data_IF_817983504103
#
_entry.id   IF_817983504103
#
_cell.length_a   1.000
_cell.length_b   1.000
_cell.length_c   1.000
_cell.angle_alpha   90.00
_cell.angle_beta   90.00
_cell.angle_gamma   90.00
#
_symmetry.space_group_name_H-M   'P 1'
#
loop_
_entity.id
_entity.type
_entity.pdbx_description
1 polymer ?
#
# COMPACT_ATOMS: atom_id res chain seq x y z
N UNK A 1 -3.69 -31.56 8.46
CA UNK A 1 -3.49 -29.93 7.72
C UNK A 1 -3.81 -29.99 6.65
N UNK A 2 -4.59 -28.72 6.16
CA UNK A 2 -5.38 -28.12 5.42
C UNK A 2 -3.89 -26.95 4.79
N UNK A 3 -3.10 -27.51 3.87
CA UNK A 3 -1.87 -26.62 3.40
C UNK A 3 -2.41 -25.61 2.24
N UNK A 4 -2.83 -24.68 2.71
CA UNK A 4 -2.55 -23.45 2.24
C UNK A 4 -1.80 -22.66 1.41
N UNK A 5 -2.26 -22.38 0.51
CA UNK A 5 -1.73 -21.69 -0.84
C UNK A 5 -0.52 -20.66 -0.41
N UNK A 6 0.75 -20.44 -0.98
CA UNK A 6 1.41 -19.74 -0.50
C UNK A 6 1.45 -18.08 -0.36
N UNK A 7 0.42 -17.98 1.15
CA UNK A 7 -0.09 -16.24 1.79
C UNK A 7 1.43 -15.33 1.65
N UNK A 8 2.86 -15.40 2.19
CA UNK A 8 3.68 -14.48 2.48
C UNK A 8 3.76 -13.45 1.17
N UNK A 9 3.44 -13.75 -0.24
CA UNK A 9 3.63 -12.87 -0.94
C UNK A 9 2.54 -12.03 -0.95
N UNK A 10 1.50 -12.35 -0.44
CA UNK A 10 -0.30 -11.31 -0.33
C UNK A 10 0.03 -10.14 0.83
N UNK A 11 0.83 -10.39 1.68
CA UNK A 11 1.15 -9.38 2.63
C UNK A 11 2.58 -8.30 2.42
N UNK A 12 2.66 -7.59 2.70
CA UNK A 12 3.88 -6.50 2.53
C UNK A 12 4.77 -6.76 3.63
N UNK A 13 5.61 -7.85 3.01
CA UNK A 13 6.67 -7.86 4.89
C UNK A 13 7.40 -6.34 4.64
N UNK A 14 7.69 -5.87 5.99
CA UNK A 14 7.84 -4.54 6.12
C UNK A 14 9.42 -4.47 6.03
N UNK A 15 10.11 -5.79 5.95
CA UNK A 15 11.50 -5.75 5.86
C UNK A 15 11.89 -5.81 4.46
N UNK A 16 10.94 -6.62 3.51
CA UNK A 16 11.33 -6.77 2.11
C UNK A 16 9.82 -6.06 1.32
N UNK A 17 9.61 -4.78 1.27
CA UNK A 17 8.47 -4.25 0.65
C UNK A 17 8.90 -4.03 -0.44
N UNK A 18 9.66 -3.50 -0.87
CA UNK A 18 10.04 -3.30 -2.82
C UNK A 18 9.75 -4.05 -3.37
N UNK A 19 8.42 -3.88 -4.91
CA UNK A 19 8.07 -4.74 -5.59
C UNK A 19 7.98 -4.33 -6.86
N UNK A 20 8.20 -4.94 -8.19
CA UNK A 20 8.14 -4.00 -9.74
C UNK A 20 6.82 -3.96 -9.69
N UNK A 21 5.67 -3.98 -9.53
CA UNK A 21 4.62 -3.80 -9.88
C UNK A 21 3.97 -3.71 -8.19
N UNK A 22 3.57 -2.25 -8.65
CA UNK A 22 1.83 -2.29 -7.53
C UNK A 22 0.86 -1.96 -8.15
N UNK A 23 -0.43 -1.37 -7.17
CA UNK A 23 -1.65 -1.02 -7.79
C UNK A 23 -1.86 0.13 -6.36
N UNK A 24 -2.64 1.33 -7.66
CA UNK A 24 -3.13 2.37 -7.17
C UNK A 24 -4.71 2.65 -7.74
N UNK A 25 -5.82 2.70 -6.45
CA UNK A 25 -7.19 2.97 -6.62
C UNK A 25 -7.49 4.86 -7.07
N UNK A 26 -8.69 4.48 -8.24
CA UNK A 26 -8.48 5.94 -8.29
C UNK A 26 -10.22 6.04 -9.21
N UNK A 27 -10.86 7.63 -8.36
CA UNK A 27 -12.21 7.54 -9.07
C UNK A 27 -12.05 7.72 -10.66
N UNK A 28 -13.70 7.16 -11.10
CA UNK A 28 -14.34 6.87 -12.52
C UNK A 28 -13.64 8.53 -13.36
N UNK A 29 -13.83 9.56 -12.91
CA UNK A 29 -13.63 10.80 -13.10
C UNK A 29 -11.77 10.97 -13.13
N UNK A 30 -11.21 10.76 -12.14
CA UNK A 30 -9.70 10.47 -12.52
C UNK A 30 -9.24 9.46 -13.12
N UNK A 31 -9.49 8.70 -13.89
CA UNK A 31 -9.53 7.44 -14.61
C UNK A 31 -9.80 7.72 -15.79
N UNK A 32 -10.57 8.69 -16.47
CA UNK A 32 -10.83 9.69 -17.60
C UNK A 32 -9.92 10.51 -17.95
N UNK A 33 -9.38 11.60 -16.85
CA UNK A 33 -8.56 12.19 -17.00
C UNK A 33 -7.36 11.77 -17.03
N UNK A 34 -7.15 10.91 -16.05
CA UNK A 34 -5.50 9.71 -16.76
C UNK A 34 -5.52 8.97 -17.89
N UNK A 35 -7.12 8.60 -18.69
CA UNK A 35 -6.96 7.97 -19.91
C UNK A 35 -6.66 9.18 -20.96
N UNK A 36 -7.44 10.57 -20.64
CA UNK A 36 -7.19 11.75 -21.40
C UNK A 36 -5.52 12.16 -21.67
N UNK A 37 -4.82 12.38 -20.35
CA UNK A 37 -4.08 13.65 -20.07
C UNK A 37 -2.74 12.81 -20.00
N UNK A 38 -2.67 11.60 -19.96
CA UNK A 38 -1.92 10.21 -19.75
C UNK A 38 -1.24 10.93 -18.69
N UNK A 39 -1.08 12.00 -17.64
CA UNK A 39 -0.51 12.19 -16.42
C UNK A 39 -0.90 11.38 -15.24
N UNK A 40 -0.27 10.38 -15.10
CA UNK A 40 -0.27 9.29 -13.67
C UNK A 40 -0.43 10.28 -12.38
N UNK A 41 0.37 11.32 -12.31
CA UNK A 41 0.67 11.63 -11.00
C UNK A 41 0.53 13.25 -10.92
N UNK A 42 -0.69 13.54 -10.58
CA UNK A 42 -1.70 14.58 -10.80
C UNK A 42 -2.09 15.50 -9.43
N UNK A 43 -1.48 15.46 -8.48
CA UNK A 43 -1.89 15.68 -6.81
C UNK A 43 -0.67 15.68 -5.93
N UNK A 44 -1.05 16.33 -5.07
CA UNK A 44 0.03 16.59 -3.79
C UNK A 44 -0.88 16.49 -2.68
N UNK A 45 -2.05 16.13 -2.45
CA UNK A 45 -3.32 16.09 -1.86
C UNK A 45 -4.49 15.66 -1.93
N UNK A 46 -5.42 15.40 -1.10
CA UNK A 46 -6.45 14.26 -1.14
C UNK A 46 -7.52 15.58 -1.61
N UNK A 47 -8.65 15.03 -2.11
CA UNK A 47 -9.88 15.96 -1.79
C UNK A 47 -10.55 17.27 -0.67
N UNK A 48 -9.85 16.99 0.32
CA UNK A 48 -9.87 17.95 1.55
C UNK A 48 -8.47 18.83 1.42
N UNK A 49 -7.74 18.46 0.40
CA UNK A 49 -5.85 19.71 0.60
C UNK A 49 -5.32 18.96 1.28
N UNK A 50 -5.34 17.67 2.48
CA UNK A 50 -4.22 17.54 3.29
C UNK A 50 -3.28 16.54 2.07
N UNK A 51 -2.42 17.14 2.65
CA UNK A 51 -1.21 16.00 1.91
C UNK A 51 -0.52 14.56 2.61
N UNK A 52 -1.83 14.79 3.72
CA UNK A 52 -1.67 12.96 3.95
C UNK A 52 -0.52 12.84 5.26
N UNK A 53 -0.67 12.30 6.05
CA UNK A 53 -0.47 11.99 7.72
C UNK A 53 1.22 11.02 7.35
N UNK A 54 1.62 11.13 6.37
CA UNK A 54 3.18 10.85 6.00
C UNK A 54 3.87 11.84 6.11
N UNK A 55 3.14 12.99 5.19
CA UNK A 55 4.25 14.38 5.11
C UNK A 55 3.62 15.49 6.08
N UNK A 56 2.79 15.02 6.85
CA UNK A 56 2.61 15.40 7.97
C UNK A 56 3.74 15.47 9.01
N UNK A 57 4.04 13.94 9.07
CA UNK A 57 4.98 13.36 10.01
C UNK A 57 6.77 14.09 9.49
N UNK A 58 6.44 13.87 8.28
CA UNK A 58 8.21 14.23 7.62
C UNK A 58 7.91 16.08 7.61
N UNK A 59 7.37 16.64 7.84
CA UNK A 59 7.42 18.07 7.90
C UNK A 59 7.29 18.67 9.54
N UNK A 60 6.84 17.62 10.13
CA UNK A 60 6.99 18.20 12.15
C UNK A 60 8.36 17.47 12.29
N UNK A 61 8.94 16.65 11.41
CA UNK A 61 10.84 16.26 11.99
C UNK A 61 11.63 16.86 11.35
N UNK A 62 11.24 17.37 9.77
CA UNK A 62 11.84 18.50 9.01
C UNK A 62 12.20 20.04 10.14
N UNK A 63 11.11 20.10 10.80
CA UNK A 63 11.16 21.52 11.74
C UNK A 63 12.18 21.55 12.81
N UNK A 64 12.06 19.94 13.61
CA UNK A 64 13.07 18.99 14.41
C UNK A 64 14.82 19.20 14.16
N UNK A 65 14.98 19.50 12.87
CA UNK A 65 16.15 19.41 12.06
C UNK A 65 16.50 18.28 11.66
N UNK A 66 16.18 17.20 11.76
CA UNK A 66 16.03 16.05 10.33
C UNK A 66 15.94 16.48 8.87
N UNK A 67 17.29 16.00 8.46
CA UNK A 67 17.62 15.92 7.19
C UNK A 67 16.82 15.27 6.45
N UNK A 68 16.86 14.28 7.26
CA UNK A 68 16.71 13.20 5.76
C UNK A 68 14.38 13.13 5.51
N UNK A 69 13.96 13.99 6.75
CA UNK A 69 13.04 14.05 6.48
C UNK A 69 12.42 15.39 5.56
N UNK A 70 13.25 16.22 5.73
CA UNK A 70 13.73 17.46 5.09
C UNK A 70 13.59 17.32 3.61
N UNK A 71 14.56 16.05 3.14
CA UNK A 71 14.69 16.34 1.82
C UNK A 71 13.58 15.88 1.25
N UNK A 72 13.07 14.37 2.01
CA UNK A 72 11.64 13.39 1.82
C UNK A 72 10.16 14.71 1.77
N UNK A 73 10.50 15.40 2.25
CA UNK A 73 9.28 16.71 2.07
C UNK A 73 9.25 17.89 0.82
N UNK A 74 10.33 17.45 0.52
CA UNK A 74 10.28 18.48 -1.07
C UNK A 74 9.59 18.52 -2.10
N UNK A 75 9.21 18.97 -2.82
CA UNK A 75 7.82 18.85 -3.74
C UNK A 75 7.86 17.99 -4.86
N UNK A 76 9.30 17.60 -5.04
CA UNK A 76 9.07 16.34 -5.83
C UNK A 76 8.52 14.80 -5.41
N UNK A 77 8.69 14.58 -4.06
CA UNK A 77 8.23 13.36 -3.54
C UNK A 77 6.86 13.80 -3.17
N UNK A 78 6.06 15.29 -3.26
CA UNK A 78 4.64 15.26 -2.90
C UNK A 78 3.66 14.87 -4.02
N UNK A 79 3.93 14.81 -5.42
CA UNK A 79 3.38 14.54 -6.17
C UNK A 79 3.43 13.24 -6.48
N UNK A 80 2.28 12.41 -6.10
CA UNK A 80 2.91 11.08 -6.05
C UNK A 80 0.55 10.31 -6.26
N UNK A 81 1.12 9.29 -5.55
CA UNK A 81 -0.21 8.39 -5.43
C UNK A 81 0.08 7.11 -4.23
N UNK A 82 -0.36 6.87 -3.79
CA UNK A 82 -0.79 5.92 -2.84
C UNK A 82 -1.17 4.80 -3.46
N UNK A 83 0.16 3.75 -3.43
CA UNK A 83 -0.10 2.49 -4.07
C UNK A 83 0.09 1.02 -2.65
N UNK A 84 -0.14 -0.29 -3.44
CA UNK A 84 0.03 -1.15 -2.67
C UNK A 84 0.41 -2.39 -3.44
N UNK A 85 0.81 -3.69 -2.68
CA UNK A 85 1.23 -4.86 -3.67
C UNK A 85 0.14 -6.02 -4.03
N UNK A 86 -0.90 -5.49 -4.24
CA UNK A 86 -2.20 -6.70 -4.21
C UNK A 86 -3.27 -5.32 -4.51
N UNK A 87 -4.49 -5.64 -5.97
CA UNK A 87 -5.32 -5.21 -6.04
C UNK A 87 -6.20 -5.00 -4.43
N UNK A 88 -6.03 -5.78 -3.60
CA UNK A 88 -7.61 -5.97 -2.55
C UNK A 88 -6.69 -5.11 -1.37
N UNK A 89 -5.70 -4.82 -1.49
CA UNK A 89 -4.86 -4.67 -0.25
C UNK A 89 -5.27 -3.49 0.37
N UNK A 90 -5.77 -2.34 -0.50
CA UNK A 90 -6.45 -1.00 -0.21
C UNK A 90 -7.28 -1.11 0.80
N UNK A 91 -8.50 -2.12 0.87
CA UNK A 91 -9.67 -2.64 1.94
C UNK A 91 -9.08 -2.80 2.62
N UNK A 92 -7.82 -2.86 3.61
CA UNK A 92 -6.87 -3.25 5.04
C UNK A 92 -6.99 -2.00 5.20
N UNK A 93 -6.82 -0.58 4.56
CA UNK A 93 -6.77 0.86 4.88
C UNK A 93 -8.35 1.63 5.61
N UNK A 94 -9.33 0.86 4.53
CA UNK A 94 -10.73 1.42 5.55
C UNK A 94 -10.71 2.69 4.50
N UNK A 95 -10.06 3.37 3.81
CA UNK A 95 -10.67 4.42 2.89
C UNK A 95 -11.10 4.10 1.65
N UNK A 96 -11.82 4.75 0.90
CA UNK A 96 -12.88 4.78 -0.09
C UNK A 96 -11.18 5.12 -1.48
N UNK A 97 -10.96 5.14 -2.21
CA UNK A 97 -9.96 5.52 -3.51
C UNK A 97 -10.74 5.44 -4.43
N UNK A 98 -11.71 4.92 -4.94
CA UNK A 98 -12.56 4.43 -5.87
C UNK A 98 -12.61 3.13 -6.04
N UNK A 99 -13.41 3.04 -7.50
CA UNK A 99 -13.19 1.72 -8.51
C UNK A 99 -12.83 0.89 -9.41
N UNK A 100 -11.75 2.32 -9.95
CA UNK A 100 -11.04 1.87 -11.62
C UNK A 100 -9.81 1.81 -10.29
N UNK A 101 -8.66 0.48 -10.90
CA UNK A 101 -7.73 -0.09 -10.58
C UNK A 101 -6.37 0.57 -11.71
N UNK A 102 -5.41 0.97 -11.08
CA UNK A 102 -4.36 1.45 -11.98
C UNK A 102 -3.09 0.43 -11.44
N UNK A 103 -2.77 -0.33 -13.01
CA UNK A 103 -1.39 -1.20 -12.29
C UNK A 103 0.08 -0.62 -12.91
N UNK A 104 0.86 -0.85 -12.39
CA UNK A 104 1.74 0.49 -12.03
C UNK A 104 3.22 -0.36 -12.29
N UNK A 105 3.61 -0.60 -13.62
CA UNK A 105 4.90 -1.18 -13.14
C UNK A 105 6.52 -0.40 -13.49
N UNK A 106 7.23 -0.82 -12.65
CA UNK A 106 8.65 0.11 -12.27
C UNK A 106 9.63 -0.64 -12.74
N UNK A 107 10.85 0.48 -12.98
CA UNK A 107 11.83 0.10 -13.49
C UNK A 107 12.62 -0.67 -12.66
N UNK A 108 13.64 -1.61 -12.77
CA UNK A 108 14.55 -2.50 -12.13
C UNK A 108 15.56 -1.88 -11.72
N UNK A 109 15.65 -0.40 -12.14
CA UNK A 109 16.83 0.51 -10.85
C UNK A 109 16.15 1.47 -10.06
N UNK A 110 14.80 1.28 -9.69
CA UNK A 110 14.14 1.79 -8.79
C UNK A 110 14.62 1.24 -7.42
N UNK A 111 14.49 2.98 -6.31
CA UNK A 111 14.91 2.58 -5.28
C UNK A 111 13.69 3.05 -4.04
N UNK A 112 13.49 2.39 -2.90
CA UNK A 112 12.57 2.80 -2.05
C UNK A 112 13.08 2.99 -0.69
N UNK A 113 12.67 4.60 -0.12
CA UNK A 113 12.84 4.69 1.50
C UNK A 113 11.87 4.28 2.13
N UNK A 114 12.19 3.29 3.27
CA UNK A 114 11.65 3.21 4.48
C UNK A 114 11.55 4.06 5.02
N UNK A 115 10.39 4.25 5.95
CA UNK A 115 10.15 6.00 7.05
C UNK A 115 9.07 4.43 7.70
N UNK A 116 9.31 4.35 8.92
CA UNK A 116 9.28 3.77 10.04
C UNK A 116 9.08 5.10 11.27
N UNK A 117 7.39 5.27 11.05
CA UNK A 117 6.79 6.50 12.23
C UNK A 117 6.86 6.53 13.62
N UNK A 118 7.52 4.71 13.69
CA UNK A 118 7.27 4.55 15.59
C UNK A 118 8.81 4.89 15.55
N UNK A 119 9.66 4.24 14.90
CA UNK A 119 11.26 3.91 15.34
C UNK A 119 12.15 4.97 15.26
N UNK A 120 11.27 6.24 14.83
CA UNK A 120 11.88 7.38 14.15
C UNK A 120 12.75 7.21 13.15
N UNK A 121 13.13 5.73 12.56
CA UNK A 121 13.88 5.33 11.49
C UNK A 121 13.76 5.54 9.82
N UNK A 122 14.89 5.75 9.31
CA UNK A 122 14.71 5.52 7.83
C UNK A 122 16.06 4.55 7.02
N UNK A 123 15.33 3.81 6.77
CA UNK A 123 16.11 2.81 5.75
C UNK A 123 16.04 3.30 3.97
N UNK A 124 16.64 2.43 3.49
CA UNK A 124 16.37 2.17 1.71
C UNK A 124 16.83 1.06 0.93
N UNK A 125 16.28 0.24 0.19
CA UNK A 125 16.20 -0.67 -0.68
C UNK A 125 16.06 -0.53 -2.10
N UNK A 126 16.91 -1.46 -2.44
CA UNK A 126 16.53 -1.20 -4.29
C UNK A 126 15.37 -2.36 -4.41
N UNK A 127 15.35 -2.55 -5.70
CA UNK A 127 13.88 -3.18 -6.41
C UNK A 127 13.98 -4.53 -6.19
N UNK A 128 15.33 -5.30 -5.21
CA UNK A 128 15.08 -6.58 -5.05
C UNK A 128 15.66 -6.86 -3.43
N UNK A 129 14.88 -5.72 -2.76
CA UNK A 129 15.08 -5.25 -1.19
C UNK A 129 16.26 -5.39 -0.88
N UNK A 130 17.82 -5.23 -1.54
CA UNK A 130 18.44 -5.18 -1.27
C UNK A 130 19.28 -4.36 -0.07
N UNK A 131 19.60 -3.59 1.04
CA UNK A 131 20.06 -2.56 1.41
C UNK A 131 20.78 -1.63 0.79
N UNK A 132 20.52 -0.21 0.72
CA UNK A 132 21.07 0.54 0.46
C UNK A 132 20.98 2.08 1.36
N UNK A 133 22.12 2.62 1.24
CA UNK A 133 21.98 3.61 2.25
C UNK A 133 21.22 5.12 1.97
N UNK A 134 20.81 5.54 2.65
CA UNK A 134 19.43 6.42 2.66
C UNK A 134 20.64 7.63 1.93
N UNK A 135 21.56 8.19 2.60
CA UNK A 135 22.34 9.31 1.58
C UNK A 135 22.68 8.86 0.17
N UNK A 136 22.84 7.80 0.21
CA UNK A 136 23.13 7.04 -1.20
C UNK A 136 21.46 7.52 -2.44
N UNK A 137 20.37 7.18 -1.74
CA UNK A 137 19.39 6.76 -2.49
C UNK A 137 18.57 8.22 -2.89
N UNK A 138 18.88 9.42 -1.24
CA UNK A 138 18.92 10.58 -2.08
C UNK A 138 20.01 11.39 -2.55
N UNK A 139 21.01 11.02 -2.61
CA UNK A 139 21.58 11.66 -3.97
C UNK A 139 21.28 11.35 -5.23
N UNK A 140 20.74 9.79 -5.49
CA UNK A 140 20.00 9.35 -6.74
C UNK A 140 18.40 9.42 -6.37
N UNK A 141 18.31 10.94 -6.32
CA UNK A 141 16.85 10.86 -6.44
C UNK A 141 16.02 10.60 -7.01
N UNK A 142 16.58 10.61 -8.50
CA UNK A 142 15.54 10.64 -9.89
C UNK A 142 15.35 8.91 -9.75
N UNK A 143 15.94 7.86 -9.04
CA UNK A 143 15.62 6.54 -8.75
C UNK A 143 14.90 6.10 -7.67
N UNK A 144 14.84 7.35 -6.77
CA UNK A 144 13.60 6.94 -5.31
C UNK A 144 11.84 6.56 -5.67
N UNK A 145 11.90 5.75 -6.40
CA UNK A 145 9.98 5.26 -6.46
C UNK A 145 9.01 5.99 -6.11
N UNK A 146 9.43 5.28 -5.14
CA UNK A 146 8.45 5.56 -4.13
C UNK A 146 9.02 5.59 -2.41
N UNK A 147 8.04 6.06 -1.12
CA UNK A 147 8.22 5.94 -0.16
C UNK A 147 7.37 4.73 0.76
N UNK A 148 8.03 3.93 1.33
CA UNK A 148 6.80 2.47 2.13
C UNK A 148 6.73 3.65 3.70
N UNK A 149 5.82 3.74 3.71
CA UNK A 149 5.29 4.47 4.81
C UNK A 149 4.90 2.91 5.89
N UNK A 150 5.56 2.62 7.31
CA UNK A 150 5.04 2.17 7.96
C UNK A 150 4.47 2.96 9.25
N UNK A 151 3.24 2.86 9.85
CA UNK A 151 2.92 3.20 10.85
C UNK A 151 2.09 2.68 12.13
N UNK A 152 2.76 2.49 12.93
CA UNK A 152 2.16 1.57 14.52
C UNK A 152 1.82 2.28 15.34
N UNK A 153 1.94 3.75 15.20
CA UNK A 153 1.18 4.53 16.60
C UNK A 153 -0.04 4.05 17.24
N UNK A 154 -1.09 3.47 16.13
CA UNK A 154 -2.28 3.63 16.80
C UNK A 154 -2.72 2.60 18.17
N UNK A 155 -1.40 1.55 17.78
CA UNK A 155 -1.50 0.64 19.11
C UNK A 155 -1.13 0.87 20.77
N UNK A 156 -0.72 2.39 20.83
CA UNK A 156 -0.86 3.09 22.05
C UNK A 156 -2.35 3.53 22.44
N UNK A 157 -3.22 3.84 21.93
CA UNK A 157 -4.27 4.38 22.10
C UNK A 157 -5.63 2.89 22.52
N UNK A 158 -5.50 2.09 22.18
CA UNK A 158 -5.82 0.70 22.53
C UNK A 158 -6.57 -0.08 21.17
N UNK A 159 -6.57 -1.19 21.50
CA UNK A 159 -7.10 -2.08 20.38
C UNK A 159 -8.25 -1.77 19.86
N UNK A 160 -9.26 -0.63 20.39
CA UNK A 160 -10.60 -0.60 20.18
C UNK A 160 -10.87 0.36 19.09
N UNK A 161 -9.84 1.00 18.77
CA UNK A 161 -10.18 2.25 18.11
C UNK A 161 -8.89 2.28 16.71
N UNK A 162 -8.39 1.07 16.63
CA UNK A 162 -7.18 0.69 15.65
C UNK A 162 -7.66 1.13 14.18
N UNK A 163 -8.71 1.71 14.18
CA UNK A 163 -8.58 3.07 12.60
C UNK A 163 -9.10 4.17 13.11
N UNK A 164 -9.91 4.12 13.75
CA UNK A 164 -10.89 5.76 14.16
C UNK A 164 -10.21 7.07 14.69
N UNK A 165 -9.07 6.55 14.81
CA UNK A 165 -8.18 8.22 15.08
C UNK A 165 -6.34 7.58 15.34
N UNK A 166 -5.91 6.15 15.19
CA UNK A 166 -4.46 5.67 15.03
C UNK A 166 -4.38 4.51 14.24
N UNK A 167 -3.94 4.42 12.69
CA UNK A 167 -4.29 3.26 12.23
C UNK A 167 -2.93 2.54 12.01
N UNK A 168 -3.25 1.01 12.00
CA UNK A 168 -1.32 0.29 11.62
C UNK A 168 -2.27 0.02 10.42
N UNK A 169 -0.88 0.96 9.42
CA UNK A 169 -1.15 0.66 7.94
C UNK A 169 0.51 0.46 7.50
N UNK A 170 0.17 0.38 6.34
CA UNK A 170 1.57 -0.16 5.55
C UNK A 170 0.84 0.59 4.32
N UNK A 171 1.50 1.53 3.68
CA UNK A 171 1.66 2.43 2.28
C UNK A 171 2.72 3.02 1.41
N UNK A 172 2.86 2.55 0.08
CA UNK A 172 3.57 3.21 -0.79
C UNK A 172 3.20 4.76 -1.39
N UNK A 173 4.13 5.49 -1.21
CA UNK A 173 3.69 6.94 -1.68
C UNK A 173 4.35 6.73 -2.78
N UNK A 174 3.77 6.51 -3.83
CA UNK A 174 4.90 6.56 -5.16
C UNK A 174 4.79 7.56 -6.12
N UNK A 175 5.83 8.42 -6.46
CA UNK A 175 6.33 10.01 -6.09
C UNK A 175 7.38 10.42 -7.40
N UNK A 176 7.69 9.27 -8.18
CA UNK A 176 8.89 9.76 -9.09
C UNK A 176 8.78 8.93 -10.71
N UNK A 177 8.07 10.08 -11.73
CA UNK A 177 7.70 9.20 -12.72
C UNK A 177 8.69 8.98 -13.56
N UNK A 178 9.33 9.17 -13.47
CA UNK A 178 10.94 8.66 -14.23
C UNK A 178 11.05 7.23 -14.27
N UNK A 179 10.44 6.61 -13.12
CA UNK A 179 10.49 5.44 -12.16
C UNK A 179 9.61 4.51 -12.49
N UNK A 180 8.59 4.89 -13.70
CA UNK A 180 7.89 3.80 -14.05
C UNK A 180 7.97 3.82 -15.77
N UNK A 181 8.16 1.85 -15.53
CA UNK A 181 8.05 1.64 -16.75
C UNK A 181 7.09 1.48 -17.81
N UNK A 182 5.76 1.46 -17.05
CA UNK A 182 4.52 1.46 -17.48
C UNK A 182 3.73 1.59 -16.60
N UNK A 183 2.25 2.17 -16.85
CA UNK A 183 0.99 2.01 -16.16
C UNK A 183 -0.10 1.22 -17.04
N UNK A 184 -1.07 0.57 -16.77
CA UNK A 184 -2.24 0.25 -17.61
C UNK A 184 -3.44 0.36 -16.70
N UNK A 185 -4.71 0.66 -17.01
CA UNK A 185 -6.34 1.05 -16.27
C UNK A 185 -6.69 -0.24 -17.12
N UNK A 186 -7.52 -0.75 -17.03
CA UNK A 186 -8.37 -1.84 -17.26
C UNK A 186 -8.11 -2.77 -18.51
N UNK A 187 -7.09 -3.35 -18.79
CA UNK A 187 -6.90 -3.92 -19.52
C UNK A 187 -7.01 -5.15 -19.64
N UNK A 188 -7.34 -6.25 -20.72
CA UNK A 188 -7.62 -7.81 -20.52
C UNK A 188 -6.73 -8.62 -19.62
N UNK A 189 -5.46 -8.00 -19.24
CA UNK A 189 -4.64 -8.34 -19.11
C UNK A 189 -4.82 -8.16 -16.99
N UNK A 190 -5.32 -6.98 -17.21
CA UNK A 190 -5.37 -6.54 -15.66
C UNK A 190 -7.06 -7.39 -15.08
N UNK A 191 -8.24 -7.47 -16.03
CA UNK A 191 -9.15 -8.49 -15.86
C UNK A 191 -9.08 -9.62 -15.63
N UNK A 192 -8.07 -10.27 -16.38
CA UNK A 192 -7.49 -11.77 -15.86
C UNK A 192 -6.70 -11.92 -14.51
N UNK A 193 -5.84 -11.37 -13.83
CA UNK A 193 -5.34 -10.65 -12.74
C UNK A 193 -6.63 -10.56 -12.01
N UNK A 194 -7.61 -9.90 -12.09
CA UNK A 194 -8.25 -9.34 -11.03
C UNK A 194 -9.33 -10.37 -10.92
N UNK A 195 -9.70 -11.39 -11.91
CA UNK A 195 -10.42 -13.02 -11.91
C UNK A 195 -9.60 -13.72 -11.15
N UNK A 196 -7.94 -13.96 -11.22
CA UNK A 196 -7.45 -14.76 -10.35
C UNK A 196 -7.74 -14.36 -8.79
N UNK A 197 -7.22 -13.13 -8.58
CA UNK A 197 -7.55 -12.52 -7.40
C UNK A 197 -8.67 -12.67 -6.20
N UNK A 198 -9.86 -12.86 -7.15
CA UNK A 198 -11.03 -12.90 -7.02
C UNK A 198 -11.14 -14.73 -6.54
N UNK A 199 -10.81 -15.87 -7.44
CA UNK A 199 -10.79 -16.89 -6.99
C UNK A 199 -9.88 -17.54 -6.13
N UNK A 200 -8.64 -16.50 -5.68
CA UNK A 200 -7.68 -16.92 -4.79
C UNK A 200 -8.26 -16.69 -3.50
N UNK A 201 -9.07 -15.38 -3.13
CA UNK A 201 -9.59 -15.03 -2.36
C UNK A 201 -11.10 -15.80 -1.62
N UNK A 202 -11.81 -15.86 -2.78
CA UNK A 202 -12.97 -16.69 -2.65
C UNK A 202 -13.44 -18.30 -1.15
N UNK A 203 -12.44 -18.92 -1.54
CA UNK A 203 -12.22 -19.72 -0.40
C UNK A 203 -12.32 -19.25 1.00
N UNK A 204 -11.82 -17.95 1.44
CA UNK A 204 -11.87 -17.60 2.46
C UNK A 204 -13.01 -16.80 3.10
N UNK A 205 -14.01 -16.66 2.41
CA UNK A 205 -15.24 -16.33 2.34
C UNK A 205 -16.06 -17.53 3.52
N UNK A 206 -15.64 -18.59 3.69
CA UNK A 206 -15.93 -19.87 4.13
C UNK A 206 -15.08 -20.01 5.24
N UNK A 207 -13.96 -19.27 5.81
CA UNK A 207 -13.27 -19.08 6.73
C UNK A 207 -13.84 -18.92 8.06
N UNK A 208 -13.95 -19.75 9.28
CA UNK A 208 -14.65 -19.51 10.30
C UNK A 208 -13.89 -18.02 11.31
N UNK A 209 -14.03 -17.10 11.95
CA UNK A 209 -12.78 -16.69 12.81
C UNK A 209 -12.40 -17.73 14.03
N UNK A 210 -11.17 -18.06 13.52
CA UNK A 210 -10.71 -18.62 14.54
C UNK A 210 -10.54 -17.62 15.89
N UNK A 211 -10.70 -17.96 17.20
CA UNK A 211 -10.57 -17.36 18.01
C UNK A 211 -9.06 -17.30 18.43
N UNK A 212 -8.76 -15.66 18.03
CA UNK A 212 -7.42 -15.01 17.63
C UNK A 212 -6.83 -15.11 19.17
N UNK A 213 -5.66 -15.77 19.53
CA UNK A 213 -4.98 -15.91 20.31
C UNK A 213 -4.10 -14.81 20.20
N UNK A 214 -4.62 -13.23 19.92
CA UNK A 214 -3.89 -12.15 20.23
C UNK A 214 -4.12 -11.87 22.07
N UNK A 215 -3.30 -11.82 23.04
CA UNK A 215 -3.51 -12.28 24.05
C UNK A 215 -3.98 -10.37 24.69
N UNK A 216 -2.62 -9.75 24.18
CA UNK A 216 -2.82 -8.34 24.38
C UNK A 216 -2.51 -7.65 23.15
N UNK A 217 -2.87 -6.39 23.10
CA UNK A 217 -2.51 -5.01 22.07
C UNK A 217 -0.60 -5.24 21.92
N UNK A 218 0.20 -5.85 22.56
CA UNK A 218 1.56 -5.49 22.23
C UNK A 218 1.78 -7.14 21.33
N UNK A 219 1.08 -8.24 21.67
CA UNK A 219 1.46 -9.45 20.70
C UNK A 219 0.96 -9.27 19.00
N UNK A 220 -0.26 -8.19 19.09
CA UNK A 220 -0.95 -7.81 17.73
C UNK A 220 0.41 -6.83 16.96
N UNK A 221 1.00 -5.67 17.94
CA UNK A 221 1.82 -4.80 17.60
C UNK A 221 3.10 -5.49 17.33
N UNK A 222 3.47 -6.79 17.69
CA UNK A 222 4.93 -7.48 17.91
C UNK A 222 4.28 -8.42 16.44
N UNK A 223 3.17 -9.17 16.39
CA UNK A 223 3.15 -9.78 15.09
C UNK A 223 3.10 -8.64 13.97
N UNK A 224 2.60 -7.47 13.77
CA UNK A 224 2.73 -6.75 12.55
C UNK A 224 3.96 -6.19 12.51
N UNK A 225 4.99 -6.40 13.33
CA UNK A 225 6.35 -5.91 13.15
C UNK A 225 7.75 -7.12 12.36
N UNK A 226 6.28 -8.46 13.11
CA UNK A 226 7.35 -9.66 12.34
C UNK A 226 7.37 -9.65 10.71
N UNK A 227 8.56 -10.30 10.33
CA UNK A 227 8.35 -10.46 8.29
C UNK A 227 7.47 -11.73 8.44
N UNK A 228 6.60 -11.81 7.41
CA UNK A 228 5.44 -12.51 6.65
C UNK A 228 6.12 -14.30 6.90
N UNK A 229 6.11 -14.61 7.96
CA UNK A 229 6.51 -15.80 8.46
C UNK A 229 5.47 -17.04 8.98
N UNK A 230 4.62 -16.56 9.54
CA UNK A 230 3.45 -17.13 10.04
C UNK A 230 1.83 -17.09 9.10
N UNK A 231 0.97 -17.91 9.09
CA UNK A 231 -0.29 -18.21 7.61
C UNK A 231 -0.64 -16.60 8.27
N UNK A 232 -0.39 -15.74 6.47
CA UNK A 232 -1.52 -14.83 6.88
C UNK A 232 -2.67 -14.48 7.69
N UNK A 233 -3.72 -15.55 6.98
CA UNK A 233 -5.14 -15.77 7.91
C UNK A 233 -5.27 -15.86 9.56
N UNK A 234 -4.38 -16.17 10.22
CA UNK A 234 -3.90 -15.46 11.59
C UNK A 234 -3.96 -14.76 11.99
N UNK A 235 -3.02 -13.58 11.46
CA UNK A 235 -2.86 -12.07 11.14
C UNK A 235 -4.29 -11.43 10.65
N UNK A 236 -4.87 -11.76 9.84
CA UNK A 236 -6.09 -10.98 9.31
C UNK A 236 -6.75 -11.44 10.24
N UNK A 237 -7.14 -12.77 10.43
CA UNK A 237 -8.21 -13.04 10.97
C UNK A 237 -8.31 -12.20 12.38
N UNK A 238 -7.20 -11.87 13.37
CA UNK A 238 -7.04 -11.13 14.34
C UNK A 238 -7.13 -9.65 14.36
N UNK A 239 -6.48 -9.02 13.27
CA UNK A 239 -6.70 -7.50 12.83
C UNK A 239 -7.87 -7.00 12.47
N UNK A 240 -8.96 -8.29 11.80
CA UNK A 240 -10.22 -7.82 11.49
C UNK A 240 -11.71 -8.09 12.82
N UNK A 241 -11.29 -8.73 13.80
CA UNK A 241 -12.06 -8.96 14.54
C UNK A 241 -12.24 -7.41 15.63
N UNK A 242 -11.39 -6.62 15.50
CA UNK A 242 -11.52 -5.57 16.54
C UNK A 242 -11.75 -4.44 16.32
N UNK A 243 -11.65 -3.50 15.28
CA UNK A 243 -12.12 -2.17 14.92
C UNK A 243 -13.97 -1.90 14.48
N UNK A 244 -13.61 -3.07 13.49
CA UNK A 244 -15.25 -2.15 12.44
C UNK A 244 -16.58 -3.55 12.47
N UNK A 245 -16.72 -4.25 13.93
CA UNK A 245 -17.16 -5.62 13.46
C UNK A 245 -18.20 -5.84 12.50
N UNK A 246 -16.97 -5.89 11.02
CA UNK A 246 -16.96 -6.56 10.05
C UNK A 246 -16.39 -7.98 10.68
N UNK A 247 -16.86 -9.11 9.85
CA UNK A 247 -16.34 -10.48 9.93
C UNK A 247 -15.13 -10.30 8.92
N UNK A 248 -14.20 -11.04 9.18
CA UNK A 248 -12.95 -11.23 7.84
C UNK A 248 -13.27 -12.27 6.80
N UNK A 249 -14.49 -12.46 6.82
CA UNK A 249 -15.67 -13.59 5.79
C UNK A 249 -16.00 -12.33 5.16
N UNK A 250 -16.80 -11.50 5.78
CA UNK A 250 -17.42 -9.57 5.29
C UNK A 250 -16.29 -8.75 4.78
N UNK A 251 -15.29 -8.78 4.85
CA UNK A 251 -14.22 -8.19 4.37
C UNK A 251 -13.59 -8.49 3.25
N UNK A 252 -13.26 -10.15 3.04
CA UNK A 252 -13.03 -10.46 1.90
C UNK A 252 -14.12 -10.53 0.85
N UNK A 253 -15.34 -10.83 1.38
CA UNK A 253 -17.06 -10.01 0.72
C UNK A 253 -17.00 -8.89 -0.40
N UNK A 254 -16.08 -8.17 0.45
CA UNK A 254 -15.92 -6.42 0.19
C UNK A 254 -14.83 -6.37 -0.87
N UNK A 255 -13.76 -7.14 -0.47
CA UNK A 255 -12.42 -6.96 -1.65
C UNK A 255 -13.05 -7.95 -2.91
N UNK A 256 -13.58 -8.71 -2.84
CA UNK A 256 -14.39 -9.29 -4.21
C UNK A 256 -14.94 -8.49 -5.05
N UNK A 257 -15.76 -8.03 -3.87
CA UNK A 257 -17.19 -7.07 -4.65
C UNK A 257 -16.44 -5.61 -5.76
N UNK A 258 -14.91 -5.08 -4.77
CA UNK A 258 -14.00 -4.07 -5.38
C UNK A 258 -13.83 -4.34 -6.57
N UNK A 259 -13.08 -5.75 -6.28
CA UNK A 259 -12.05 -6.35 -7.71
C UNK A 259 -13.78 -6.48 -9.11
N UNK A 260 -14.80 -7.55 -8.32
CA UNK A 260 -15.76 -7.41 -9.28
C UNK A 260 -16.38 -5.87 -9.96
N UNK A 261 -16.57 -4.96 -9.31
CA UNK A 261 -16.28 -3.45 -9.80
C UNK A 261 -15.40 -2.94 -10.86
N UNK A 262 -14.07 -3.39 -10.44
CA UNK A 262 -12.84 -3.03 -11.30
C UNK A 262 -12.98 -3.75 -12.60
N UNK A 263 -13.65 -4.97 -12.62
CA UNK A 263 -13.50 -5.71 -13.98
C UNK A 263 -15.10 -5.62 -14.78
N UNK A 264 -15.97 -4.74 -14.47
CA UNK A 264 -16.55 -3.74 -15.10
C UNK A 264 -16.51 -3.02 -15.65
N UNK A 265 -15.52 -2.30 -15.42
CA UNK A 265 -15.15 -1.10 -15.71
C UNK A 265 -14.32 -1.81 -17.17
N UNK A 266 -15.27 -0.48 -18.05
CA UNK A 266 -14.61 -1.49 -19.44
C UNK A 266 -13.67 0.05 -20.05
N UNK A 267 -12.46 0.23 -19.91
CA UNK A 267 -11.75 1.27 -20.17
C UNK A 267 -9.80 0.53 -20.98
N UNK A 268 -9.78 0.24 -21.54
CA UNK A 268 -8.75 -0.09 -22.74
C UNK A 268 -8.04 0.28 -22.49
N UNK A 269 -6.91 1.23 -21.52
CA UNK A 269 -5.76 2.23 -21.54
C UNK A 269 -4.60 1.51 -21.05
N UNK A 270 -3.26 1.28 -21.94
CA UNK A 270 -1.82 1.02 -21.88
C UNK A 270 -1.09 2.61 -21.88
N UNK A 271 -0.78 2.67 -21.17
CA UNK A 271 0.97 3.97 -21.67
C UNK A 271 1.85 3.41 -21.04
N UNK A 272 3.16 3.91 -21.49
CA UNK A 272 4.73 4.33 -21.07
C UNK A 272 4.80 5.89 -20.86
N UNK A 273 5.27 6.12 -19.84
CA UNK A 273 5.61 7.17 -20.21
C UNK A 273 6.39 7.66 -20.51
N UNK A 274 6.32 8.85 -21.76
CA UNK A 274 7.97 9.40 -22.74
C UNK A 274 9.20 9.34 -21.67
N UNK A 275 10.02 8.77 -22.35
CA UNK A 275 11.21 8.84 -21.27
C UNK A 275 11.41 10.33 -22.13
#
# INVERSE_FOLDING_TARGET
>A
MCAFPAWPALGVDPNAPARRTLYSWTSTAQAEQLAADKQLYTRTADDLGRAGYLFELLAQRARGGDEVARALSHEEFRLGRFCWTSPWASQLAGEDYGTELIRIDLSRNSLFVLVDSERETYSAVDIDNRPVAVAEALRQKERVAGIFFTNAVAAQYGCNDTFAGGTLYREFHLCHIATVDSWSLATEELDAELAANIELLRPLTALEPSPCMVESCDDLIRQWRRPAVEPFERFVSCLMRVPYGVSFADWIRRAIGQLEVARRSRRNVRHRPNG
#
